data_IF_925029390229
#
_entry.id   IF_925029390229
#
_cell.length_a   1.000
_cell.length_b   1.000
_cell.length_c   1.000
_cell.angle_alpha   90.00
_cell.angle_beta   90.00
_cell.angle_gamma   90.00
#
_symmetry.space_group_name_H-M   'P 1'
#
loop_
_entity.id
_entity.type
_entity.pdbx_description
1 polymer ?
#
# COMPACT_ATOMS: atom_id res chain seq x y z
N UNK A 1 51.72 13.77 -12.57
CA UNK A 1 50.61 13.98 -12.29
C UNK A 1 49.50 13.79 -13.15
N UNK A 2 49.16 12.00 -12.94
CA UNK A 2 47.98 11.33 -13.64
C UNK A 2 47.59 9.69 -13.21
N UNK A 3 46.43 10.22 -12.51
CA UNK A 3 45.68 8.95 -12.15
C UNK A 3 44.48 9.94 -12.17
N UNK A 4 43.92 10.29 -13.23
CA UNK A 4 42.46 10.71 -12.81
C UNK A 4 41.41 10.23 -14.32
N UNK A 5 41.42 9.18 -14.88
CA UNK A 5 41.45 8.85 -16.41
C UNK A 5 41.57 7.52 -16.46
N UNK A 6 40.83 6.44 -14.85
CA UNK A 6 40.94 4.87 -15.30
C UNK A 6 39.43 4.43 -14.81
N UNK A 7 38.95 5.21 -13.74
CA UNK A 7 37.83 5.05 -13.37
C UNK A 7 36.42 4.62 -13.99
N UNK A 8 36.31 5.46 -15.19
CA UNK A 8 35.16 6.15 -15.45
C UNK A 8 34.42 5.00 -16.72
N UNK A 9 35.98 4.04 -17.67
CA UNK A 9 35.61 3.28 -18.07
C UNK A 9 35.05 1.73 -17.85
N UNK A 10 34.93 1.71 -16.66
CA UNK A 10 34.61 0.17 -16.34
C UNK A 10 32.98 -0.17 -16.21
N UNK A 11 32.61 1.35 -15.67
CA UNK A 11 31.05 1.38 -15.46
C UNK A 11 30.64 1.10 -16.80
N UNK A 12 30.72 1.75 -18.27
CA UNK A 12 30.79 1.64 -19.42
C UNK A 12 30.71 0.33 -20.46
N UNK A 13 31.34 -0.77 -19.83
CA UNK A 13 31.83 -2.02 -20.65
C UNK A 13 30.84 -3.08 -19.62
N UNK A 14 30.74 -2.78 -18.27
CA UNK A 14 29.54 -3.84 -18.03
C UNK A 14 28.05 -3.40 -17.70
N UNK A 15 27.60 -2.81 -18.11
CA UNK A 15 26.35 -2.24 -18.63
C UNK A 15 25.70 -3.04 -20.00
N UNK A 16 26.81 -3.28 -21.07
CA UNK A 16 26.57 -4.32 -22.39
C UNK A 16 26.86 -5.64 -21.86
N UNK A 17 26.69 -6.11 -20.88
CA UNK A 17 27.28 -7.86 -21.41
C UNK A 17 25.89 -8.21 -20.21
N UNK A 18 24.92 -7.91 -19.85
CA UNK A 18 23.53 -8.63 -19.15
C UNK A 18 23.10 -9.10 -20.95
N UNK A 19 22.92 -10.11 -20.45
CA UNK A 19 21.87 -10.87 -21.59
C UNK A 19 20.72 -10.27 -21.50
N UNK A 20 20.30 -9.89 -22.88
CA UNK A 20 18.62 -9.39 -23.12
C UNK A 20 17.85 -10.55 -22.09
N UNK A 21 16.91 -9.50 -21.20
CA UNK A 21 16.02 -10.45 -20.29
C UNK A 21 15.04 -10.86 -21.21
N UNK A 22 14.64 -12.56 -21.08
CA UNK A 22 13.74 -12.93 -21.90
C UNK A 22 12.27 -12.51 -21.27
N UNK A 23 11.23 -12.31 -22.16
CA UNK A 23 10.23 -11.91 -21.98
C UNK A 23 9.31 -12.41 -20.82
N UNK A 24 9.65 -14.08 -19.71
CA UNK A 24 9.29 -14.24 -18.78
C UNK A 24 9.55 -13.53 -17.78
N UNK A 25 11.51 -12.54 -17.57
CA UNK A 25 11.96 -12.09 -17.10
C UNK A 25 11.70 -10.81 -17.08
N UNK A 26 10.75 -10.32 -17.86
CA UNK A 26 9.96 -8.88 -17.84
C UNK A 26 8.96 -8.90 -17.27
N UNK A 27 7.73 -10.04 -17.67
CA UNK A 27 6.87 -10.43 -16.63
C UNK A 27 6.92 -10.32 -15.29
N UNK A 28 8.26 -11.27 -15.05
CA UNK A 28 8.48 -11.85 -13.55
C UNK A 28 8.84 -10.31 -12.62
N UNK A 29 9.61 -9.46 -13.74
CA UNK A 29 9.96 -8.10 -13.13
C UNK A 29 8.57 -7.31 -12.68
N UNK A 30 7.94 -7.27 -13.40
CA UNK A 30 6.73 -6.28 -13.39
C UNK A 30 5.82 -6.92 -12.50
N UNK A 31 5.79 -8.19 -11.57
CA UNK A 31 5.13 -8.72 -10.41
C UNK A 31 5.71 -8.17 -9.21
N UNK A 32 7.14 -8.15 -9.56
CA UNK A 32 8.27 -7.49 -8.45
C UNK A 32 8.09 -6.30 -8.16
N UNK A 33 7.76 -5.27 -9.30
CA UNK A 33 7.75 -3.63 -9.29
C UNK A 33 6.10 -3.67 -8.84
N UNK A 34 5.06 -4.32 -8.91
CA UNK A 34 3.52 -4.08 -8.86
C UNK A 34 3.45 -4.65 -7.20
N UNK A 35 4.52 -5.39 -6.78
CA UNK A 35 4.12 -5.57 -5.53
C UNK A 35 4.91 -4.78 -4.41
N UNK A 36 6.15 -4.27 -5.19
CA UNK A 36 6.63 -2.74 -4.30
C UNK A 36 6.12 -1.70 -4.12
N UNK A 37 4.94 -1.64 -5.26
CA UNK A 37 4.32 -0.39 -4.96
C UNK A 37 2.76 -0.85 -3.89
N UNK A 38 2.33 -1.41 -4.24
CA UNK A 38 1.39 -2.05 -3.65
C UNK A 38 1.83 -2.12 -2.09
N UNK A 39 2.95 -2.68 -1.34
CA UNK A 39 3.69 -2.84 -0.36
C UNK A 39 3.74 -1.19 0.45
N UNK A 40 4.30 -0.21 -0.90
CA UNK A 40 4.09 1.21 -0.10
C UNK A 40 2.76 1.69 -0.16
N UNK A 41 2.00 1.37 -1.05
CA UNK A 41 0.41 1.73 -0.30
C UNK A 41 0.06 1.10 0.86
N UNK A 42 0.11 0.27 1.08
CA UNK A 42 -0.16 -0.75 2.54
C UNK A 42 0.39 -0.08 3.23
N UNK A 43 1.96 0.72 3.33
CA UNK A 43 2.77 1.08 4.46
C UNK A 43 1.87 2.86 4.89
N UNK A 44 1.60 3.49 3.85
CA UNK A 44 1.35 4.61 3.23
C UNK A 44 -0.73 4.73 3.97
N UNK A 45 -0.94 3.51 3.69
CA UNK A 45 -2.26 3.72 4.40
C UNK A 45 -2.74 3.46 5.75
N UNK A 46 -1.70 2.51 6.39
CA UNK A 46 -1.35 2.39 7.46
C UNK A 46 -0.94 3.50 8.18
N UNK A 47 0.33 4.52 7.85
CA UNK A 47 0.45 5.76 8.24
C UNK A 47 -0.28 6.89 8.37
N UNK A 48 -1.43 6.75 7.53
CA UNK A 48 -2.66 7.70 7.72
C UNK A 48 -3.69 7.46 8.69
N UNK A 49 -3.67 6.03 8.65
CA UNK A 49 -4.67 5.63 9.97
C UNK A 49 -4.03 5.42 11.38
N UNK A 50 -2.86 5.55 11.63
CA UNK A 50 -2.10 5.63 13.21
C UNK A 50 -2.18 7.14 13.22
N UNK A 51 -1.66 7.98 11.98
CA UNK A 51 -1.90 9.23 12.50
C UNK A 51 -3.24 10.34 12.81
N UNK A 52 -4.33 9.07 12.15
CA UNK A 52 -5.28 10.30 12.63
C UNK A 52 -6.38 9.55 13.74
N UNK A 53 -5.72 8.21 13.96
CA UNK A 53 -5.48 7.18 15.90
C UNK A 53 -4.99 8.59 16.35
N UNK A 54 -3.80 8.98 16.50
CA UNK A 54 -2.90 9.76 17.03
C UNK A 54 -3.81 11.21 17.58
N UNK A 55 -4.41 11.45 16.56
CA UNK A 55 -5.01 13.17 16.88
C UNK A 55 -6.08 13.12 17.45
N UNK A 56 -7.01 11.62 17.60
CA UNK A 56 -8.44 11.59 18.02
C UNK A 56 -7.20 11.53 20.14
N UNK A 57 -6.52 10.55 20.23
CA UNK A 57 -6.04 10.47 21.57
C UNK A 57 -5.15 11.51 21.81
N UNK A 58 -4.45 12.40 21.33
CA UNK A 58 -3.95 13.84 21.74
C UNK A 58 -5.35 15.11 21.36
N UNK A 59 -6.40 14.89 20.84
CA UNK A 59 -7.35 15.64 21.49
C UNK A 59 -8.13 15.05 22.44
N UNK A 60 -7.95 14.36 23.43
CA UNK A 60 -8.05 13.75 24.91
C UNK A 60 -7.26 14.38 26.09
N UNK A 61 -8.04 15.55 26.59
CA UNK A 61 -6.89 16.46 27.63
C UNK A 61 -5.63 15.07 28.57
N UNK A 62 -4.85 15.16 29.20
CA UNK A 62 -4.60 14.28 29.85
C UNK A 62 -5.24 13.76 31.31
N UNK A 63 -5.65 14.99 31.72
CA UNK A 63 -6.29 14.55 33.18
C UNK A 63 -7.49 13.87 33.11
N UNK A 64 -8.04 13.55 31.61
CA UNK A 64 -9.79 13.18 30.88
C UNK A 64 -9.17 11.64 30.07
N UNK A 65 -8.06 11.39 30.07
CA UNK A 65 -7.44 9.87 29.59
C UNK A 65 -7.81 8.96 30.35
N UNK A 66 -8.65 7.97 29.82
CA UNK A 66 -9.04 6.79 30.61
C UNK A 66 -9.17 5.33 29.72
N UNK A 67 -9.56 4.15 29.75
CA UNK A 67 -9.38 3.14 28.98
C UNK A 67 -9.89 3.01 27.82
N UNK A 68 -10.29 4.40 27.60
CA UNK A 68 -11.13 4.81 25.65
C UNK A 68 -9.44 5.14 24.73
N UNK A 69 -8.85 5.77 25.85
CA UNK A 69 -7.35 6.54 24.79
C UNK A 69 -6.55 5.30 25.13
N UNK A 70 -6.38 4.85 26.03
CA UNK A 70 -5.37 3.58 26.10
C UNK A 70 -5.68 2.67 25.02
N UNK A 71 -6.50 2.48 24.66
CA UNK A 71 -6.87 1.34 23.68
C UNK A 71 -6.37 1.71 22.27
N UNK A 72 -7.09 3.28 22.23
CA UNK A 72 -6.06 3.72 20.72
C UNK A 72 -4.84 3.78 20.86
N UNK A 73 -3.94 4.26 22.28
CA UNK A 73 -2.59 4.07 21.96
C UNK A 73 -1.98 2.70 21.94
N UNK A 74 -2.64 1.74 22.25
CA UNK A 74 -2.49 0.13 22.00
C UNK A 74 -2.74 -0.21 20.47
N UNK A 75 -3.57 0.67 20.04
CA UNK A 75 -3.93 0.46 18.21
C UNK A 75 -3.16 1.20 17.96
N UNK A 76 -1.96 2.54 17.88
CA UNK A 76 -0.74 2.96 17.13
C UNK A 76 0.24 2.54 17.40
N UNK A 77 0.13 1.57 18.72
CA UNK A 77 1.81 1.06 19.16
C UNK A 77 1.84 0.17 17.96
N UNK A 78 0.72 -0.45 17.69
CA UNK A 78 0.80 -2.22 16.74
C UNK A 78 0.92 -1.93 15.92
N UNK A 79 0.06 -0.62 15.58
CA UNK A 79 0.18 -0.22 14.11
C UNK A 79 1.62 0.39 13.65
N UNK A 80 2.52 0.53 14.27
CA UNK A 80 3.96 1.10 14.33
C UNK A 80 4.80 0.20 14.35
N UNK A 81 4.75 -1.15 15.00
CA UNK A 81 5.39 -2.55 14.47
C UNK A 81 5.33 -3.08 13.44
N UNK A 82 3.78 -2.76 12.76
CA UNK A 82 3.43 -3.36 11.58
C UNK A 82 3.93 -2.36 10.63
N UNK A 83 4.26 -1.05 10.61
CA UNK A 83 4.66 -0.69 9.79
C UNK A 83 6.26 -1.03 9.49
N UNK A 84 7.10 -1.23 10.45
CA UNK A 84 8.21 -1.90 10.29
C UNK A 84 8.39 -3.10 9.81
N UNK A 85 8.14 -3.87 10.26
CA UNK A 85 7.82 -5.62 10.66
C UNK A 85 6.64 -6.35 9.67
N UNK A 86 5.76 -5.65 9.33
CA UNK A 86 4.31 -6.04 8.66
C UNK A 86 4.41 -6.48 7.69
N UNK A 87 3.47 -7.62 7.13
CA UNK A 87 3.44 -8.06 5.63
C UNK A 87 2.20 -6.71 5.42
N UNK A 88 2.31 -6.81 3.87
CA UNK A 88 1.65 -5.64 2.86
C UNK A 88 0.52 -6.28 3.57
N UNK A 89 -0.65 -7.54 3.57
CA UNK A 89 -1.58 -7.87 3.68
C UNK A 89 -2.00 -8.10 5.07
N UNK A 90 -0.48 -8.08 5.87
CA UNK A 90 -0.86 -7.25 7.84
C UNK A 90 -1.37 -5.99 8.13
N UNK A 91 -0.66 -5.23 6.81
CA UNK A 91 -0.98 -3.83 6.94
C UNK A 91 -2.06 -3.47 6.21
N UNK A 92 -2.46 -3.91 5.78
CA UNK A 92 -4.12 -4.16 4.92
C UNK A 92 -5.23 -4.10 6.13
N UNK A 93 -5.37 -5.53 6.54
CA UNK A 93 -6.18 -5.73 7.22
C UNK A 93 -6.48 -4.58 8.54
N UNK A 94 -4.89 -4.52 8.73
CA UNK A 94 -4.98 -3.63 10.36
C UNK A 94 -5.19 -2.14 10.04
N UNK A 95 -5.53 -1.67 8.64
CA UNK A 95 -6.46 -0.44 8.42
C UNK A 95 -8.21 -0.52 8.33
N UNK A 96 -8.28 -1.84 7.35
CA UNK A 96 -9.12 -2.15 7.50
C UNK A 96 -10.12 -2.03 9.28
N UNK A 97 -9.29 -2.70 9.78
CA UNK A 97 -9.83 -3.04 11.34
C UNK A 97 -10.43 -1.29 12.07
N UNK A 98 -9.75 0.02 11.27
CA UNK A 98 -10.12 1.44 12.09
C UNK A 98 -11.33 1.49 12.50
N UNK A 99 -12.57 0.92 11.78
CA UNK A 99 -13.72 1.24 12.17
C UNK A 99 -14.63 0.29 13.51
N UNK A 100 -13.55 -1.03 13.19
CA UNK A 100 -14.00 -2.09 14.59
C UNK A 100 -13.84 -1.77 15.60
N UNK A 101 -12.13 -1.02 15.73
CA UNK A 101 -11.52 -0.27 16.81
C UNK A 101 -12.41 0.91 17.58
N UNK A 102 -12.40 1.90 16.73
CA UNK A 102 -13.37 3.10 16.52
C UNK A 102 -14.48 2.59 17.65
N UNK A 103 -15.82 1.82 16.83
CA UNK A 103 -16.58 1.49 17.76
C UNK A 103 -16.73 0.53 18.89
N UNK A 104 -15.66 -0.18 18.63
CA UNK A 104 -15.26 -0.76 20.26
C UNK A 104 -15.12 -0.21 21.20
N UNK A 105 -14.02 1.05 21.07
CA UNK A 105 -13.88 1.99 21.99
C UNK A 105 -15.13 2.72 22.37
N UNK A 106 -15.89 2.76 21.18
CA UNK A 106 -17.28 4.08 21.67
C UNK A 106 -17.91 3.05 22.79
N UNK A 107 -18.17 1.83 22.11
CA UNK A 107 -18.93 0.96 22.96
C UNK A 107 -18.88 0.73 24.23
N UNK A 108 -17.70 0.75 24.42
CA UNK A 108 -16.97 0.06 26.19
C UNK A 108 -16.95 1.55 27.01
N UNK A 109 -16.65 2.69 26.12
CA UNK A 109 -16.75 3.49 27.35
C UNK A 109 -17.58 4.26 27.89
N UNK A 110 -17.53 4.72 29.05
CA UNK A 110 -19.12 5.57 29.68
C UNK A 110 -19.61 6.74 28.70
N UNK A 111 -20.75 7.09 28.51
CA UNK A 111 -20.72 8.16 27.70
C UNK A 111 -21.20 9.85 28.26
N UNK A 112 -21.06 9.79 29.67
CA UNK A 112 -21.33 10.32 30.40
C UNK A 112 -19.77 11.30 30.64
N UNK A 113 -18.49 10.54 30.01
CA UNK A 113 -16.88 11.06 30.59
C UNK A 113 -17.02 12.20 29.32
N UNK A 114 -16.03 12.86 29.69
CA UNK A 114 -15.45 14.22 28.78
C UNK A 114 -14.38 13.08 27.78
N UNK A 115 -14.19 12.01 28.02
CA UNK A 115 -13.33 11.12 27.22
C UNK A 115 -14.44 10.50 26.05
N UNK A 116 -15.35 10.22 26.76
CA UNK A 116 -16.06 9.77 25.38
C UNK A 116 -16.89 11.04 24.58
N UNK A 117 -17.17 12.00 24.75
CA UNK A 117 -17.53 13.03 23.92
C UNK A 117 -16.53 13.55 22.93
N UNK A 118 -15.31 13.50 23.37
CA UNK A 118 -13.94 14.47 22.55
C UNK A 118 -13.94 13.08 21.68
N UNK A 119 -13.65 11.70 21.77
CA UNK A 119 -13.80 10.80 20.83
C UNK A 119 -14.98 10.69 20.07
N UNK A 120 -16.08 10.51 20.58
CA UNK A 120 -17.28 10.52 19.74
C UNK A 120 -17.28 11.72 18.67
N UNK A 121 -17.21 12.51 18.66
CA UNK A 121 -16.79 14.27 17.84
C UNK A 121 -15.62 13.88 16.53
N UNK A 122 -15.29 12.87 16.64
CA UNK A 122 -14.12 12.48 15.39
C UNK A 122 -14.38 11.79 14.28
N UNK A 123 -16.11 11.49 14.17
CA UNK A 123 -16.78 10.69 12.78
C UNK A 123 -15.90 11.68 11.51
N UNK A 124 -15.75 13.01 11.98
CA UNK A 124 -15.74 13.65 10.62
C UNK A 124 -14.08 13.55 10.12
N UNK A 125 -13.70 12.83 10.42
CA UNK A 125 -11.83 12.95 10.54
C UNK A 125 -12.12 11.40 9.92
N UNK A 126 -12.53 10.38 9.46
CA UNK A 126 -12.74 9.23 8.84
C UNK A 126 -13.09 9.69 7.29
N UNK A 127 -14.21 10.90 6.80
CA UNK A 127 -14.04 11.12 5.37
C UNK A 127 -12.53 11.67 5.04
N UNK A 128 -11.81 12.43 6.07
CA UNK A 128 -10.12 12.67 5.40
C UNK A 128 -10.10 11.64 5.35
N UNK A 129 -9.55 10.46 6.41
CA UNK A 129 -8.92 9.26 5.76
C UNK A 129 -9.50 8.50 4.51
N UNK A 130 -10.46 8.39 4.09
CA UNK A 130 -10.99 7.98 3.28
C UNK A 130 -10.71 8.48 1.59
N UNK A 131 -10.68 9.78 2.26
CA UNK A 131 -10.17 10.34 0.90
C UNK A 131 -8.85 10.39 0.54
N UNK A 132 -7.93 10.68 1.44
CA UNK A 132 -6.74 9.60 1.73
C UNK A 132 -5.86 8.08 1.11
N UNK A 133 -7.08 7.22 1.56
CA UNK A 133 -6.78 6.38 0.68
C UNK A 133 -7.18 6.12 -0.76
N UNK A 134 -8.26 6.67 -1.33
CA UNK A 134 -8.96 7.10 -2.62
C UNK A 134 -7.49 7.60 -3.74
N UNK A 135 -6.74 8.24 -2.88
CA UNK A 135 -6.04 9.14 -3.14
C UNK A 135 -4.61 8.45 -3.71
N UNK A 136 -4.22 7.54 -2.37
CA UNK A 136 -3.05 6.57 -2.43
C UNK A 136 -3.34 5.42 -3.91
N UNK A 137 -4.60 4.78 -3.53
CA UNK A 137 -5.24 4.05 -4.59
C UNK A 137 -5.27 4.16 -6.43
N UNK A 138 -4.98 5.63 -6.44
CA UNK A 138 -5.20 6.72 -7.04
C UNK A 138 -3.27 6.64 -7.84
N UNK A 139 -2.15 6.84 -7.12
CA UNK A 139 -1.09 6.50 -6.58
C UNK A 139 -0.62 5.36 -7.21
N UNK A 140 -1.06 3.93 -6.74
CA UNK A 140 -0.70 2.98 -7.10
C UNK A 140 -1.54 2.25 -8.34
N UNK A 141 -2.48 3.19 -8.67
CA UNK A 141 -3.06 2.51 -9.86
C UNK A 141 -2.50 3.64 -11.31
N UNK A 142 -1.58 4.63 -10.89
CA UNK A 142 -1.25 5.10 -12.17
C UNK A 142 0.47 4.93 -12.39
N UNK A 143 1.14 4.43 -11.42
CA UNK A 143 2.11 3.22 -11.36
C UNK A 143 1.99 2.06 -11.89
N UNK A 144 1.00 1.23 -11.17
CA UNK A 144 0.42 0.10 -12.08
C UNK A 144 0.40 0.30 -13.29
N UNK A 145 -0.84 0.90 -14.01
CA UNK A 145 -0.62 1.44 -15.49
C UNK A 145 0.38 1.27 -16.36
N UNK A 146 1.41 2.82 -15.66
CA UNK A 146 2.77 2.58 -16.37
C UNK A 146 3.63 1.85 -16.31
N UNK A 147 3.57 0.98 -15.53
CA UNK A 147 4.32 -0.68 -15.45
C UNK A 147 3.77 -1.34 -16.57
N UNK A 148 2.47 -1.42 -16.20
CA UNK A 148 2.06 -2.94 -16.87
C UNK A 148 2.42 -2.27 -18.58
N UNK A 149 2.22 -1.03 -18.90
CA UNK A 149 2.31 -0.11 -20.55
C UNK A 149 3.84 -0.60 -20.66
N UNK A 150 4.28 -0.24 -19.89
CA UNK A 150 6.36 -0.63 -20.32
C UNK A 150 6.55 -1.96 -20.21
N UNK A 151 5.66 -2.61 -19.77
CA UNK A 151 5.99 -4.11 -19.69
C UNK A 151 5.65 -4.59 -21.44
N UNK A 152 4.25 -4.67 -21.44
CA UNK A 152 3.93 -4.89 -22.61
C UNK A 152 4.50 -4.10 -23.95
N UNK A 153 4.98 -2.71 -23.81
CA UNK A 153 5.61 -2.77 -24.88
C UNK A 153 7.15 -3.55 -25.26
N UNK A 154 7.53 -4.50 -24.14
CA UNK A 154 9.03 -5.00 -24.40
C UNK A 154 8.68 -6.32 -24.77
N UNK A 155 6.75 -6.72 -25.30
CA UNK A 155 6.48 -8.31 -25.07
C UNK A 155 6.48 -8.18 -26.45
N UNK A 156 6.47 -9.80 -27.69
CA UNK A 156 5.64 -9.72 -29.16
C UNK A 156 4.43 -10.17 -28.65
N UNK A 157 3.96 -9.89 -29.90
CA UNK A 157 1.73 -10.62 -30.10
C UNK A 157 2.11 -11.88 -29.62
N UNK A 158 2.80 -12.79 -29.76
CA UNK A 158 2.72 -14.13 -29.61
C UNK A 158 2.87 -14.29 -27.91
N UNK A 159 3.73 -13.79 -27.01
CA UNK A 159 3.59 -13.89 -25.76
C UNK A 159 2.29 -13.39 -25.05
N UNK A 160 2.18 -12.15 -25.61
CA UNK A 160 1.00 -11.47 -25.33
C UNK A 160 -0.49 -12.24 -25.44
N UNK A 161 -0.65 -12.74 -26.76
CA UNK A 161 -1.65 -13.79 -26.59
C UNK A 161 -1.18 -15.31 -25.83
N UNK A 162 -0.24 -15.79 -25.42
CA UNK A 162 0.05 -16.76 -24.89
C UNK A 162 -0.36 -16.74 -23.14
N UNK A 163 -0.47 -15.58 -22.73
CA UNK A 163 -0.88 -14.61 -21.52
C UNK A 163 -1.52 -14.05 -21.74
N UNK A 164 -2.82 -14.88 -22.30
CA UNK A 164 -4.25 -13.83 -22.56
C UNK A 164 -5.29 -13.50 -20.92
N UNK A 165 -4.75 -14.61 -20.33
CA UNK A 165 -5.86 -14.36 -19.30
C UNK A 165 -4.94 -13.05 -18.16
N UNK A 166 -3.62 -13.13 -17.89
CA UNK A 166 -3.26 -12.23 -17.20
C UNK A 166 -3.10 -10.89 -18.11
N UNK A 167 -3.28 -10.58 -19.30
CA UNK A 167 -3.34 -9.72 -20.13
C UNK A 167 -4.88 -8.89 -19.60
N UNK A 168 -5.95 -9.77 -19.35
CA UNK A 168 -7.39 -9.89 -19.19
C UNK A 168 -7.13 -8.97 -17.52
N UNK A 169 -6.65 -9.81 -17.19
CA UNK A 169 -6.40 -8.99 -15.53
C UNK A 169 -5.84 -7.82 -14.92
N UNK A 170 -4.81 -8.01 -16.05
CA UNK A 170 -4.03 -5.86 -16.08
C UNK A 170 -5.30 -5.43 -16.47
N UNK A 171 -5.83 -5.69 -17.50
CA UNK A 171 -6.71 -4.63 -18.27
C UNK A 171 -7.93 -4.43 -17.70
N UNK A 172 -8.33 -5.49 -16.35
CA UNK A 172 -9.82 -5.05 -15.94
C UNK A 172 -9.02 -4.31 -14.56
N UNK A 173 -8.05 -4.56 -14.01
CA UNK A 173 -7.45 -3.75 -13.17
C UNK A 173 -7.19 -2.47 -13.61
N UNK A 174 -6.84 -1.90 -14.93
CA UNK A 174 -6.64 -0.61 -15.42
C UNK A 174 -8.08 0.16 -15.42
N UNK A 175 -9.14 -0.58 -15.43
CA UNK A 175 -10.32 -0.44 -16.11
C UNK A 175 -10.98 -0.61 -14.81
N UNK A 176 -11.02 -1.14 -13.87
CA UNK A 176 -11.94 -0.93 -12.73
C UNK A 176 -12.00 0.43 -11.97
N UNK A 177 -12.68 0.57 -10.75
CA UNK A 177 -12.89 1.90 -10.18
C UNK A 177 -12.04 1.35 -8.78
N UNK A 178 -12.10 2.12 -7.88
CA UNK A 178 -11.50 1.53 -6.71
C UNK A 178 -11.51 0.72 -5.71
N UNK A 179 -12.98 0.37 -5.89
CA UNK A 179 -13.72 -0.47 -4.89
C UNK A 179 -13.79 -2.02 -5.31
N UNK A 180 -13.52 -2.15 -6.70
CA UNK A 180 -13.28 -3.49 -7.40
C UNK A 180 -11.91 -4.45 -7.28
N UNK A 181 -11.22 -3.26 -7.35
CA UNK A 181 -9.49 -3.20 -7.69
C UNK A 181 -8.98 -4.25 -6.86
N UNK A 182 -9.17 -4.38 -5.76
CA UNK A 182 -8.02 -5.66 -4.80
C UNK A 182 -8.29 -6.81 -4.77
N UNK A 183 -9.95 -7.35 -5.21
CA UNK A 183 -10.06 -8.53 -6.18
C UNK A 183 -9.02 -8.74 -7.14
N UNK A 184 -9.18 -7.83 -8.34
CA UNK A 184 -8.23 -7.78 -9.37
C UNK A 184 -7.26 -7.80 -9.35
N UNK A 185 -6.33 -7.16 -8.08
CA UNK A 185 -4.89 -7.26 -7.93
C UNK A 185 -4.83 -8.30 -7.39
N UNK A 186 -5.31 -9.25 -6.19
CA UNK A 186 -5.26 -10.51 -5.89
C UNK A 186 -5.50 -11.86 -7.02
N UNK A 187 -6.27 -11.42 -7.62
CA UNK A 187 -6.44 -12.15 -9.32
C UNK A 187 -5.08 -12.22 -9.97
N UNK A 188 -4.24 -10.68 -10.04
CA UNK A 188 -3.51 -10.47 -10.86
C UNK A 188 -2.12 -11.31 -10.54
N UNK A 189 -1.89 -10.93 -8.91
CA UNK A 189 -0.78 -11.89 -8.21
C UNK A 189 -1.07 -12.84 -8.07
N UNK A 190 -2.08 -13.89 -8.12
CA UNK A 190 -2.04 -15.05 -8.37
C UNK A 190 -0.94 -16.10 -9.62
N UNK A 191 -0.75 -15.26 -10.75
CA UNK A 191 -0.42 -15.26 -11.96
C UNK A 191 1.44 -15.09 -11.93
N UNK A 192 1.77 -15.55 -10.45
CA UNK A 192 3.41 -14.83 -10.01
C UNK A 192 4.19 -16.09 -9.98
N UNK A 193 3.56 -17.02 -9.61
CA UNK A 193 4.17 -18.15 -9.68
C UNK A 193 4.24 -19.14 -10.81
N UNK A 194 4.52 -18.55 -12.20
CA UNK A 194 4.28 -18.97 -13.23
C UNK A 194 5.51 -18.45 -14.42
N UNK A 195 6.31 -17.55 -13.75
CA UNK A 195 7.30 -16.94 -14.37
C UNK A 195 8.71 -17.00 -13.02
#
# INVERSE_FOLDING_TARGET
MGYTLTISILFLSLAWAAPPKTENEIIAQFFGYAETIRSIQARNMLMVTIKFVQEIVDSVPNEHRGPGTAALESYINHGRELIERGTSDEKYNYFYNLLNIINTVKGNIDPSTHESQVIGLTSLGLLNVSRDFVREGEKFHNKFLQGASQMKAKLTPTTIARESDLFNVINECINSDFHHREDLIQQFLSFKNRY
#
